data_IF_779615034215
#
_entry.id   IF_779615034215
#
_cell.length_a   1.000
_cell.length_b   1.000
_cell.length_c   1.000
_cell.angle_alpha   90.00
_cell.angle_beta   90.00
_cell.angle_gamma   90.00
#
_symmetry.space_group_name_H-M   'P 1'
#
loop_
_entity.id
_entity.type
_entity.pdbx_description
1 polymer ?
#
# COMPACT_ATOMS: atom_id res chain seq x y z
N UNK A 1 -40.83 -24.94 -13.18
CA UNK A 1 -41.92 -24.02 -13.08
C UNK A 1 -42.45 -24.31 -11.21
N UNK A 2 -42.60 -23.22 -10.48
CA UNK A 2 -42.47 -23.51 -9.17
C UNK A 2 -41.42 -23.16 -8.26
N UNK A 3 -41.54 -21.53 -8.02
CA UNK A 3 -40.99 -20.59 -7.52
C UNK A 3 -41.31 -20.59 -5.95
N UNK A 4 -40.37 -20.64 -4.89
CA UNK A 4 -40.44 -20.42 -3.52
C UNK A 4 -40.22 -19.16 -3.23
N UNK A 5 -41.26 -17.78 -2.93
CA UNK A 5 -41.14 -16.89 -2.44
C UNK A 5 -41.28 -17.15 -0.72
N UNK A 6 -40.69 -16.36 -0.12
CA UNK A 6 -41.12 -16.39 1.36
C UNK A 6 -41.10 -14.84 1.60
N UNK A 7 -42.20 -14.29 1.88
CA UNK A 7 -42.53 -12.88 1.86
C UNK A 7 -43.36 -13.02 3.11
N UNK A 8 -42.22 -11.77 4.42
CA UNK A 8 -43.32 -11.46 5.53
C UNK A 8 -42.80 -10.02 5.69
N UNK A 9 -43.53 -9.13 4.62
CA UNK A 9 -43.16 -7.58 5.11
C UNK A 9 -44.44 -7.15 5.48
N UNK A 10 -44.64 -7.18 6.96
CA UNK A 10 -46.08 -6.32 7.81
C UNK A 10 -45.25 -4.79 7.97
N UNK A 11 -47.06 -4.37 6.80
CA UNK A 11 -46.88 -2.94 6.59
C UNK A 11 -47.44 -2.43 7.96
N UNK A 12 -46.21 -1.79 7.94
CA UNK A 12 -47.32 0.28 8.80
C UNK A 12 -46.76 1.33 8.08
N UNK A 13 -47.53 1.76 7.18
CA UNK A 13 -47.90 3.20 6.76
C UNK A 13 -47.15 3.86 6.88
N UNK A 14 -47.25 4.97 5.82
CA UNK A 14 -46.81 6.21 5.47
C UNK A 14 -45.70 6.97 4.56
N UNK A 15 -45.31 6.61 3.32
CA UNK A 15 -44.55 7.74 2.40
C UNK A 15 -43.14 7.52 2.22
N UNK A 16 -42.85 6.52 1.68
CA UNK A 16 -41.29 6.82 0.60
C UNK A 16 -41.30 5.95 -0.27
N UNK A 17 -41.40 6.35 -1.84
CA UNK A 17 -41.31 4.84 -2.43
C UNK A 17 -39.80 4.33 -2.47
N UNK A 18 -39.93 3.39 -1.50
CA UNK A 18 -39.16 2.47 -1.50
C UNK A 18 -38.45 1.84 -2.66
N UNK A 19 -37.62 2.80 -4.16
CA UNK A 19 -37.06 1.81 -4.85
C UNK A 19 -36.47 0.89 -4.30
N UNK A 20 -37.06 -0.63 -4.37
CA UNK A 20 -36.08 -1.79 -4.31
C UNK A 20 -35.84 -2.19 -5.45
N UNK A 21 -34.21 -1.57 -5.81
CA UNK A 21 -33.01 -1.67 -6.72
C UNK A 21 -32.56 -3.24 -6.47
N UNK A 22 -33.66 -4.12 -7.11
CA UNK A 22 -32.44 -5.60 -6.84
C UNK A 22 -31.31 -5.50 -6.70
N UNK A 23 -30.56 -5.62 -5.89
CA UNK A 23 -28.87 -5.50 -5.92
C UNK A 23 -28.43 -6.85 -5.94
N UNK A 24 -28.22 -6.95 -7.81
CA UNK A 24 -27.99 -8.48 -7.84
C UNK A 24 -26.16 -7.73 -7.36
N UNK A 25 -25.80 -9.01 -6.41
CA UNK A 25 -25.14 -9.49 -6.17
C UNK A 25 -24.11 -10.29 -7.08
N UNK A 26 -23.16 -9.56 -8.13
CA UNK A 26 -22.49 -10.79 -8.50
C UNK A 26 -21.56 -11.84 -8.36
N UNK A 27 -21.47 -12.67 -7.95
CA UNK A 27 -20.83 -13.93 -7.66
C UNK A 27 -19.64 -14.17 -8.69
N UNK A 28 -18.23 -13.91 -8.40
CA UNK A 28 -16.93 -13.86 -8.84
C UNK A 28 -16.34 -14.96 -9.08
N UNK A 29 -16.37 -15.84 -10.25
CA UNK A 29 -15.61 -17.02 -9.91
C UNK A 29 -14.24 -16.75 -10.46
N UNK A 30 -12.67 -17.27 -9.74
CA UNK A 30 -11.89 -17.56 -10.20
C UNK A 30 -11.14 -18.51 -10.20
N UNK A 31 -10.59 -19.46 -10.97
CA UNK A 31 -9.74 -20.19 -10.94
C UNK A 31 -8.01 -20.39 -11.31
N UNK A 32 -7.90 -21.20 -10.49
CA UNK A 32 -5.99 -21.34 -10.75
C UNK A 32 -6.05 -22.49 -10.83
N UNK A 33 -5.58 -22.29 -11.80
CA UNK A 33 -4.74 -24.14 -12.40
C UNK A 33 -3.47 -24.18 -11.81
N UNK A 34 -2.50 -25.17 -10.93
CA UNK A 34 -1.53 -25.18 -10.40
C UNK A 34 -1.03 -26.11 -10.75
N UNK A 35 0.09 -26.41 -11.37
CA UNK A 35 0.79 -27.31 -12.30
C UNK A 35 1.19 -28.45 -10.63
N UNK A 36 1.39 -29.71 -10.96
CA UNK A 36 1.79 -30.65 -9.88
C UNK A 36 3.17 -30.52 -9.41
N UNK A 37 3.96 -29.92 -10.75
CA UNK A 37 5.42 -29.82 -10.93
C UNK A 37 5.83 -28.61 -10.14
N UNK A 38 4.95 -27.74 -9.99
CA UNK A 38 5.14 -26.42 -8.68
C UNK A 38 4.61 -26.52 -7.45
N UNK A 39 3.83 -27.72 -7.43
CA UNK A 39 3.04 -28.19 -5.90
C UNK A 39 4.62 -29.03 -5.39
N UNK A 40 5.64 -28.73 -5.13
CA UNK A 40 6.82 -29.43 -4.42
C UNK A 40 6.23 -29.72 -2.80
N UNK A 41 7.21 -30.34 -2.46
CA UNK A 41 6.85 -31.01 -1.21
C UNK A 41 7.54 -30.06 -0.48
N UNK A 42 7.15 -30.61 0.59
CA UNK A 42 7.12 -29.95 2.29
C UNK A 42 7.72 -28.26 2.18
N UNK A 43 6.99 -27.39 2.86
CA UNK A 43 7.11 -25.88 2.78
C UNK A 43 6.99 -24.76 1.20
N UNK A 44 6.50 -25.71 0.41
CA UNK A 44 6.15 -24.76 -0.62
C UNK A 44 4.93 -23.64 -0.39
N UNK A 45 5.53 -22.49 -1.32
CA UNK A 45 4.80 -21.46 -1.43
C UNK A 45 4.57 -21.10 -2.56
N UNK A 46 3.40 -20.60 -2.95
CA UNK A 46 3.23 -20.31 -4.14
C UNK A 46 2.22 -19.01 -4.16
N UNK A 47 1.92 -18.61 -5.63
CA UNK A 47 0.80 -17.39 -5.84
C UNK A 47 0.19 -17.55 -7.11
N UNK A 48 -1.07 -17.29 -7.37
CA UNK A 48 -1.67 -17.46 -8.25
C UNK A 48 -1.36 -16.17 -9.31
N UNK A 49 -1.30 -16.05 -10.78
CA UNK A 49 -1.67 -14.79 -11.21
C UNK A 49 -2.74 -13.99 -10.53
N UNK A 50 -2.18 -12.57 -10.56
CA UNK A 50 -3.74 -11.70 -10.31
C UNK A 50 -4.75 -11.35 -11.20
N UNK A 51 -5.63 -11.65 -10.38
CA UNK A 51 -7.22 -11.51 -11.12
C UNK A 51 -7.81 -10.03 -10.40
N UNK A 52 -8.95 -10.02 -11.14
CA UNK A 52 -9.78 -8.48 -10.90
C UNK A 52 -10.88 -8.45 -11.05
N UNK A 53 -11.07 -8.09 -10.11
CA UNK A 53 -12.93 -8.08 -9.76
C UNK A 53 -13.59 -6.12 -10.08
N UNK A 54 -14.17 -6.24 -10.67
CA UNK A 54 -15.24 -5.00 -10.83
C UNK A 54 -16.54 -5.19 -10.07
N UNK A 55 -16.47 -4.19 -8.79
CA UNK A 55 -17.75 -3.23 -8.29
C UNK A 55 -17.97 -2.08 -8.55
N UNK A 56 -19.26 -1.75 -9.51
CA UNK A 56 -19.99 -0.43 -9.45
C UNK A 56 -18.47 0.56 -10.00
N UNK A 57 -17.28 0.09 -11.17
CA UNK A 57 -16.69 0.97 -11.90
C UNK A 57 -15.50 0.60 -10.47
N UNK A 58 -15.33 0.07 -9.58
CA UNK A 58 -14.00 0.35 -9.34
C UNK A 58 -13.10 -1.37 -9.36
N UNK A 59 -11.81 -1.34 -9.84
CA UNK A 59 -11.29 -2.47 -9.99
C UNK A 59 -10.63 -2.68 -8.35
N UNK A 60 -10.77 -3.99 -8.41
CA UNK A 60 -10.40 -5.23 -6.75
C UNK A 60 -9.18 -6.02 -7.65
N UNK A 61 -8.05 -5.94 -7.14
CA UNK A 61 -6.63 -6.75 -7.20
C UNK A 61 -6.82 -7.62 -6.34
N UNK A 62 -6.46 -8.84 -6.32
CA UNK A 62 -6.80 -9.98 -5.71
C UNK A 62 -5.37 -11.14 -6.33
N UNK A 63 -4.91 -12.07 -5.30
CA UNK A 63 -4.26 -12.90 -5.52
C UNK A 63 -4.70 -14.29 -4.81
N UNK A 64 -4.87 -15.47 -5.05
CA UNK A 64 -4.81 -16.84 -4.17
C UNK A 64 -3.13 -16.66 -4.10
N UNK A 65 -3.08 -17.41 -2.43
CA UNK A 65 -1.62 -17.82 -2.15
C UNK A 65 -2.19 -19.26 -1.07
N UNK A 66 -0.90 -19.99 -1.75
CA UNK A 66 -0.94 -21.23 -1.05
C UNK A 66 -0.18 -21.82 -0.70
N UNK A 67 0.31 -22.66 0.46
CA UNK A 67 1.16 -23.21 1.58
C UNK A 67 1.26 -24.20 1.98
N UNK A 68 2.20 -25.38 1.61
CA UNK A 68 2.09 -26.51 2.38
C UNK A 68 3.02 -26.34 3.26
N UNK A 69 1.91 -26.82 4.88
CA UNK A 69 2.17 -26.82 6.34
C UNK A 69 2.99 -28.08 6.63
N UNK A 70 4.72 -27.21 6.98
CA UNK A 70 5.94 -28.68 7.58
C UNK A 70 5.70 -29.75 8.29
N UNK A 71 4.81 -29.09 9.66
CA UNK A 71 4.40 -29.87 11.14
C UNK A 71 3.11 -31.16 10.18
N UNK A 72 1.98 -30.62 9.67
CA UNK A 72 0.81 -31.39 9.68
C UNK A 72 0.61 -31.72 8.69
N UNK A 73 1.45 -31.35 7.38
CA UNK A 73 1.54 -31.79 6.19
C UNK A 73 -0.25 -31.34 5.14
N UNK A 74 -0.62 -29.91 5.98
CA UNK A 74 -1.38 -29.68 5.13
C UNK A 74 -1.54 -28.57 4.01
N UNK A 75 -2.37 -28.09 3.59
CA UNK A 75 -2.24 -27.28 2.53
C UNK A 75 -3.20 -25.87 3.03
N UNK A 76 -2.73 -24.71 3.49
CA UNK A 76 -3.11 -23.20 3.59
C UNK A 76 -3.84 -23.15 2.00
N UNK A 77 -4.93 -22.12 2.30
CA UNK A 77 -5.22 -21.60 1.28
C UNK A 77 -5.49 -19.75 1.69
N UNK A 78 -5.33 -18.96 1.39
CA UNK A 78 -5.29 -16.98 1.26
C UNK A 78 -6.09 -16.66 0.08
N UNK A 79 -6.88 -15.47 0.49
CA UNK A 79 -7.22 -14.74 -0.59
C UNK A 79 -6.23 -13.45 0.05
N UNK A 80 -5.72 -12.60 -1.05
CA UNK A 80 -4.78 -11.48 -0.55
C UNK A 80 -5.06 -10.67 -1.61
N UNK A 81 -5.74 -9.54 -1.01
CA UNK A 81 -5.97 -7.76 -2.08
C UNK A 81 -4.69 -6.85 -1.71
N UNK A 82 -4.68 -6.52 -3.14
CA UNK A 82 -3.42 -5.32 -3.25
C UNK A 82 -4.41 -4.16 -3.88
N UNK A 83 -5.48 -3.98 -4.15
CA UNK A 83 -5.72 -2.57 -4.32
C UNK A 83 -5.66 -1.63 -2.67
N UNK A 84 -6.45 -0.32 -3.44
CA UNK A 84 -6.29 0.92 -2.33
C UNK A 84 -6.65 1.09 -1.51
N UNK A 85 -8.40 1.04 -2.16
CA UNK A 85 -9.54 0.71 -1.15
C UNK A 85 -10.06 -0.46 -0.78
N UNK A 86 -10.27 0.22 0.71
CA UNK A 86 -11.00 -1.43 1.57
C UNK A 86 -12.34 -2.22 0.83
N UNK A 87 -12.58 -3.23 1.20
CA UNK A 87 -13.78 -3.45 0.46
C UNK A 87 -13.84 -4.86 1.44
N UNK A 88 -15.43 -4.97 2.08
CA UNK A 88 -16.14 -5.97 2.84
C UNK A 88 -16.16 -7.17 1.44
N UNK A 89 -15.80 -8.38 1.60
CA UNK A 89 -15.95 -9.19 0.42
C UNK A 89 -16.25 -10.93 1.25
N UNK A 90 -17.39 -11.58 1.10
CA UNK A 90 -17.57 -12.81 1.25
C UNK A 90 -17.11 -13.43 0.06
N UNK A 91 -16.21 -14.44 0.96
CA UNK A 91 -15.43 -15.53 -0.06
C UNK A 91 -15.62 -16.83 0.14
N UNK A 92 -15.76 -18.01 -0.75
CA UNK A 92 -15.60 -19.13 -0.40
C UNK A 92 -14.66 -19.46 -1.57
N UNK A 93 -13.35 -20.96 -0.78
CA UNK A 93 -12.54 -21.73 -1.62
C UNK A 93 -13.57 -22.96 -1.85
N UNK A 94 -12.92 -23.45 -2.91
CA UNK A 94 -13.04 -24.88 -3.06
C UNK A 94 -11.61 -25.39 -3.96
N UNK A 95 -11.99 -26.56 -4.12
CA UNK A 95 -11.36 -27.68 -4.88
C UNK A 95 -11.99 -28.12 -5.82
N UNK A 96 -11.56 -28.42 -7.38
CA UNK A 96 -12.35 -29.10 -8.32
C UNK A 96 -12.23 -30.61 -7.65
N UNK A 97 -13.27 -31.25 -8.26
CA UNK A 97 -12.95 -32.52 -7.88
C UNK A 97 -13.16 -33.05 -9.69
N UNK A 98 -12.76 -34.24 -10.19
CA UNK A 98 -13.53 -34.89 -11.14
C UNK A 98 -14.21 -36.34 -11.24
N UNK A 99 -13.91 -36.95 -9.97
CA UNK A 99 -14.60 -37.82 -9.40
C UNK A 99 -16.07 -37.97 -8.00
N UNK A 100 -16.11 -36.64 -7.50
CA UNK A 100 -17.05 -36.19 -6.54
C UNK A 100 -17.05 -34.62 -6.88
N UNK A 101 -18.66 -34.32 -6.27
CA UNK A 101 -18.68 -32.70 -6.29
C UNK A 101 -17.53 -31.93 -5.84
N UNK A 102 -17.16 -30.64 -5.88
CA UNK A 102 -16.83 -29.86 -5.36
C UNK A 102 -16.20 -30.00 -3.89
N UNK A 103 -15.14 -29.97 -3.46
CA UNK A 103 -14.62 -29.97 -1.82
C UNK A 103 -14.52 -28.94 -2.01
N UNK A 104 -15.44 -28.00 -0.98
CA UNK A 104 -15.44 -26.33 -0.34
C UNK A 104 -15.92 -26.41 0.72
N UNK A 105 -14.95 -25.34 1.67
CA UNK A 105 -15.22 -24.41 3.11
C UNK A 105 -15.63 -23.34 3.56
N UNK A 106 -16.47 -23.31 3.81
CA UNK A 106 -17.31 -22.29 4.32
C UNK A 106 -17.85 -20.97 2.90
N UNK A 107 -18.25 -20.46 3.51
CA UNK A 107 -18.29 -18.38 3.16
C UNK A 107 -18.02 -17.84 4.49
N UNK A 108 -17.04 -17.39 4.21
CA UNK A 108 -16.02 -16.63 5.26
C UNK A 108 -16.31 -14.82 4.72
N UNK A 109 -16.33 -14.07 5.58
CA UNK A 109 -16.59 -12.57 5.58
C UNK A 109 -15.38 -11.67 6.17
N UNK A 110 -14.66 -11.13 5.16
CA UNK A 110 -13.88 -10.22 5.81
C UNK A 110 -13.76 -8.99 5.17
N UNK A 111 -13.27 -7.77 5.90
CA UNK A 111 -12.59 -6.16 5.16
C UNK A 111 -11.62 -7.10 4.89
N UNK A 112 -11.08 -6.74 3.69
CA UNK A 112 -9.75 -6.58 3.00
C UNK A 112 -9.14 -4.80 2.81
N UNK A 113 -8.58 -4.72 3.40
CA UNK A 113 -7.43 -3.81 3.00
C UNK A 113 -6.20 -3.46 2.47
N UNK A 114 -5.58 -2.86 1.77
CA UNK A 114 -4.34 -2.75 1.06
C UNK A 114 -3.38 -3.69 1.77
N UNK A 115 -3.18 -4.77 0.86
CA UNK A 115 -1.91 -5.57 1.29
C UNK A 115 -2.33 -6.98 2.02
N UNK A 116 -3.73 -7.03 2.56
CA UNK A 116 -4.03 -8.03 3.80
C UNK A 116 -4.58 -9.59 2.92
N UNK A 117 -4.49 -10.21 3.46
CA UNK A 117 -4.72 -11.88 3.10
C UNK A 117 -5.42 -12.62 4.85
N UNK A 118 -6.47 -13.29 4.13
CA UNK A 118 -7.44 -14.01 4.81
C UNK A 118 -7.72 -15.46 4.27
N UNK A 119 -7.75 -16.56 4.97
CA UNK A 119 -7.75 -17.27 4.43
C UNK A 119 -8.26 -18.54 5.52
N UNK A 120 -7.72 -19.93 5.03
CA UNK A 120 -7.53 -21.01 6.05
C UNK A 120 -6.47 -21.76 5.69
N UNK A 121 -6.02 -22.07 7.50
CA UNK A 121 -4.98 -22.61 7.90
C UNK A 121 -5.14 -24.30 7.77
N UNK A 122 -4.60 -24.83 6.46
CA UNK A 122 -4.96 -26.28 6.74
C UNK A 122 -6.16 -26.63 5.76
N UNK A 123 -6.81 -25.58 4.79
CA UNK A 123 -7.99 -25.84 4.50
C UNK A 123 -8.58 -27.51 3.63
N UNK A 124 -6.85 -28.04 3.12
CA UNK A 124 -6.86 -29.55 2.88
C UNK A 124 -5.32 -30.65 2.81
N UNK A 125 -5.48 -31.88 2.89
CA UNK A 125 -4.44 -32.82 3.00
C UNK A 125 -3.55 -32.90 2.23
N UNK A 126 -2.70 -32.63 2.24
CA UNK A 126 -1.58 -32.97 0.86
C UNK A 126 -1.82 -34.51 0.46
N UNK A 127 -1.59 -35.17 0.69
CA UNK A 127 -1.93 -36.58 0.43
C UNK A 127 -2.87 -36.70 -0.24
N UNK A 128 -4.39 -36.33 0.33
CA UNK A 128 -5.55 -36.40 -0.41
C UNK A 128 -5.92 -35.50 -1.20
N UNK A 129 -4.75 -34.49 -1.22
CA UNK A 129 -4.87 -33.60 -2.51
C UNK A 129 -4.31 -34.06 -3.55
N UNK A 130 -3.14 -34.98 -3.63
CA UNK A 130 -2.05 -35.77 -4.82
C UNK A 130 -2.10 -36.68 -4.83
N UNK A 131 -3.28 -37.88 -3.77
CA UNK A 131 -3.55 -39.42 -4.32
C UNK A 131 -4.30 -38.84 -5.80
N UNK A 132 -4.44 -39.76 -6.75
CA UNK A 132 -4.43 -40.21 -8.09
C UNK A 132 -5.99 -40.74 -7.87
N UNK A 133 -6.09 -41.30 -7.03
CA UNK A 133 -7.56 -42.04 -6.63
C UNK A 133 -8.58 -41.11 -5.90
N UNK A 134 -8.26 -40.34 -5.51
CA UNK A 134 -8.93 -39.15 -4.97
C UNK A 134 -9.55 -37.65 -5.98
N UNK A 135 -9.20 -38.21 -7.09
CA UNK A 135 -10.14 -37.27 -8.10
C UNK A 135 -9.89 -35.63 -7.96
N UNK A 136 -8.68 -35.31 -7.52
CA UNK A 136 -8.45 -33.61 -7.56
C UNK A 136 -7.23 -33.74 -8.73
N UNK A 137 -6.72 -34.36 -9.09
CA UNK A 137 -5.72 -33.85 -10.16
C UNK A 137 -6.51 -34.37 -11.64
N UNK A 138 -6.60 -33.56 -12.29
CA UNK A 138 -6.98 -33.24 -14.02
C UNK A 138 -5.68 -33.68 -14.49
N UNK A 139 -5.96 -33.92 -15.87
CA UNK A 139 -4.85 -34.35 -16.89
C UNK A 139 -4.37 -33.11 -17.49
N UNK A 140 -2.90 -33.74 -17.38
CA UNK A 140 -1.95 -33.18 -17.25
C UNK A 140 -1.15 -32.77 -15.86
N UNK A 141 -1.71 -33.70 -15.27
CA UNK A 141 -1.05 -33.18 -13.40
C UNK A 141 -1.26 -31.79 -13.11
N UNK A 142 -2.90 -31.41 -13.02
CA UNK A 142 -2.97 -30.05 -12.34
C UNK A 142 -4.15 -30.18 -11.49
N UNK A 143 -4.34 -29.31 -10.68
CA UNK A 143 -4.36 -29.04 -9.54
C UNK A 143 -5.74 -27.68 -9.95
N UNK A 144 -6.74 -27.82 -9.63
CA UNK A 144 -7.74 -26.67 -9.83
C UNK A 144 -8.48 -25.83 -8.54
N UNK A 145 -7.70 -24.83 -7.74
CA UNK A 145 -7.73 -24.22 -6.89
C UNK A 145 -8.89 -23.31 -7.25
N UNK A 146 -9.98 -23.08 -6.54
CA UNK A 146 -10.78 -21.83 -7.18
C UNK A 146 -11.28 -21.23 -5.78
N UNK A 147 -11.78 -19.47 -6.01
CA UNK A 147 -12.63 -18.71 -5.40
C UNK A 147 -13.49 -17.97 -5.85
N UNK A 148 -14.98 -18.20 -4.92
CA UNK A 148 -16.21 -18.04 -5.45
C UNK A 148 -16.18 -16.18 -4.30
N UNK A 149 -16.32 -15.14 -5.18
CA UNK A 149 -16.25 -13.91 -4.05
C UNK A 149 -17.75 -12.72 -4.55
N UNK A 150 -18.15 -12.69 -3.10
CA UNK A 150 -19.09 -11.75 -3.66
C UNK A 150 -18.45 -10.68 -2.96
N UNK A 151 -18.92 -9.60 -4.14
CA UNK A 151 -18.16 -8.29 -3.20
C UNK A 151 -19.53 -7.05 -2.33
N UNK A 152 -18.93 -7.01 -1.47
CA UNK A 152 -19.83 -6.34 -0.87
C UNK A 152 -19.66 -4.58 -1.11
N UNK A 153 -19.76 -3.42 -0.17
CA UNK A 153 -19.99 -2.15 -0.38
C UNK A 153 -18.00 -1.90 -0.20
N UNK A 154 -17.48 -0.80 -1.04
CA UNK A 154 -16.78 -0.32 -0.80
C UNK A 154 -16.51 0.09 0.34
N UNK A 155 -15.41 -0.38 1.33
CA UNK A 155 -15.37 0.18 2.84
C UNK A 155 -14.29 1.17 2.79
N UNK A 156 -14.27 2.09 2.50
CA UNK A 156 -13.76 3.31 2.63
C UNK A 156 -13.56 3.24 4.28
N UNK A 157 -12.29 3.26 4.86
CA UNK A 157 -11.62 3.31 6.17
C UNK A 157 -12.36 4.31 6.72
N UNK A 158 -13.43 4.61 7.18
CA UNK A 158 -13.81 5.72 7.49
C UNK A 158 -15.22 6.11 6.96
N UNK A 159 -16.01 6.55 7.23
CA UNK A 159 -17.00 7.89 6.74
C UNK A 159 -16.67 9.14 6.40
N UNK A 160 -15.79 9.11 5.58
CA UNK A 160 -15.16 10.16 5.07
C UNK A 160 -15.69 10.65 3.38
N UNK A 161 -16.49 11.60 3.46
CA UNK A 161 -16.98 12.18 1.68
C UNK A 161 -15.49 12.12 1.00
N UNK A 162 -15.41 11.54 0.09
CA UNK A 162 -14.14 11.61 -0.35
C UNK A 162 -13.82 12.93 -1.55
N UNK A 163 -14.98 12.97 -2.08
CA UNK A 163 -14.90 14.51 -2.54
C UNK A 163 -14.49 15.60 -1.74
N UNK A 164 -15.04 15.64 -0.40
CA UNK A 164 -14.79 16.85 0.52
C UNK A 164 -13.60 16.29 1.11
N UNK A 165 -12.63 15.54 1.23
CA UNK A 165 -11.07 14.71 1.53
C UNK A 165 -10.30 15.99 0.12
N UNK A 166 -10.60 15.71 -1.22
CA UNK A 166 -10.09 15.73 -2.23
C UNK A 166 -10.09 16.91 -2.54
N UNK A 167 -11.43 17.64 -1.83
CA UNK A 167 -11.92 18.91 -2.40
C UNK A 167 -10.92 19.85 -0.99
N UNK A 168 -10.90 19.53 -0.15
CA UNK A 168 -10.15 19.89 1.22
C UNK A 168 -9.03 20.40 0.95
N UNK A 169 -7.59 19.83 0.07
CA UNK A 169 -6.54 19.85 -0.19
C UNK A 169 -6.80 21.11 -1.05
N UNK A 170 -7.44 21.13 -2.16
CA UNK A 170 -7.56 22.07 -3.01
C UNK A 170 -8.09 23.71 -2.80
N UNK A 171 -8.87 23.69 -1.58
CA UNK A 171 -9.53 25.06 -0.92
C UNK A 171 -8.64 25.15 0.01
N UNK A 172 -7.71 24.55 0.38
CA UNK A 172 -6.29 25.00 1.36
C UNK A 172 -5.41 25.69 0.36
N UNK A 173 -5.32 24.67 -0.54
CA UNK A 173 -4.07 25.43 -1.49
C UNK A 173 -4.64 26.52 -2.20
N UNK A 174 -5.96 26.59 -2.63
CA UNK A 174 -6.58 28.13 -2.85
C UNK A 174 -6.32 29.19 -2.21
N UNK A 175 -6.64 28.63 -0.34
CA UNK A 175 -6.55 29.86 0.40
C UNK A 175 -4.90 30.89 0.65
N UNK A 176 -3.69 29.51 0.19
CA UNK A 176 -2.03 29.38 0.33
C UNK A 176 -2.29 30.81 -0.69
N UNK A 177 -1.98 30.31 -1.78
CA UNK A 177 -2.66 30.65 -3.48
C UNK A 177 -2.63 32.60 -3.27
N UNK A 178 -3.67 32.47 -2.52
CA UNK A 178 -4.53 34.05 -2.87
C UNK A 178 -4.06 34.51 -1.78
N UNK A 179 -2.99 33.97 -0.64
CA UNK A 179 -2.77 34.68 0.51
C UNK A 179 -3.24 34.99 1.53
N UNK A 180 -4.86 34.31 1.40
CA UNK A 180 -5.62 35.07 2.26
C UNK A 180 -6.34 34.26 3.98
N UNK A 181 -6.29 35.14 4.95
CA UNK A 181 -6.15 35.06 6.02
C UNK A 181 -4.87 34.42 6.45
N UNK A 182 -3.56 34.74 5.95
CA UNK A 182 -2.18 34.42 5.87
C UNK A 182 -1.52 35.34 7.15
N UNK A 183 -1.30 34.30 8.40
CA UNK A 183 -1.01 34.89 10.24
C UNK A 183 0.25 34.77 10.06
N UNK A 184 1.53 34.44 9.13
CA UNK A 184 2.69 34.26 9.10
C UNK A 184 3.25 34.04 7.56
N UNK A 185 4.57 34.36 7.58
CA UNK A 185 5.72 34.61 7.08
C UNK A 185 6.39 33.62 7.01
N UNK A 186 6.86 32.56 5.62
CA UNK A 186 8.48 32.31 6.03
C UNK A 186 9.21 33.02 5.03
N UNK A 187 10.60 33.73 5.55
CA UNK A 187 11.31 34.13 5.00
C UNK A 187 12.87 33.44 4.62
N UNK A 188 13.48 33.77 3.46
CA UNK A 188 14.72 33.17 3.32
C UNK A 188 15.23 35.06 2.62
N UNK A 189 16.81 34.58 2.26
CA UNK A 189 17.48 35.77 2.21
C UNK A 189 16.69 36.22 0.62
N UNK A 190 16.14 35.56 -0.18
CA UNK A 190 15.82 35.53 -1.71
C UNK A 190 14.12 35.50 -1.50
N UNK A 191 13.46 35.36 -0.82
CA UNK A 191 12.13 35.37 -1.00
C UNK A 191 11.19 34.96 0.03
N UNK A 192 9.94 35.44 0.14
CA UNK A 192 9.24 35.20 1.18
C UNK A 192 7.94 34.74 1.16
N UNK A 193 7.49 33.71 1.68
CA UNK A 193 6.15 33.03 1.76
C UNK A 193 4.65 33.48 2.92
N UNK A 194 3.99 33.80 2.37
CA UNK A 194 2.74 33.76 3.26
C UNK A 194 1.83 32.60 3.36
N UNK A 195 1.38 32.26 5.11
CA UNK A 195 1.49 30.98 5.34
C UNK A 195 0.55 31.06 6.10
N UNK A 196 -0.05 30.15 6.54
CA UNK A 196 -1.12 30.07 7.75
C UNK A 196 -0.16 29.39 9.22
N UNK A 197 -0.30 29.62 10.34
CA UNK A 197 0.30 29.13 11.41
C UNK A 197 -0.35 27.69 12.03
N UNK A 198 -1.73 27.40 11.81
CA UNK A 198 -2.39 26.65 12.04
C UNK A 198 -1.86 25.25 11.03
N UNK A 199 -1.88 25.23 10.06
CA UNK A 199 -1.78 24.60 9.03
C UNK A 199 -0.10 23.58 9.32
N UNK A 200 0.92 24.77 9.04
CA UNK A 200 2.10 24.38 9.26
C UNK A 200 2.63 23.48 10.35
N UNK A 201 1.93 24.40 11.82
CA UNK A 201 1.99 23.31 12.54
C UNK A 201 1.51 21.68 12.92
N UNK A 202 0.06 21.44 12.02
CA UNK A 202 -0.33 20.58 12.06
C UNK A 202 0.57 19.45 11.28
N UNK A 203 1.35 19.74 10.25
CA UNK A 203 2.24 18.96 9.10
C UNK A 203 3.90 18.71 9.84
N UNK A 204 4.05 19.45 10.52
CA UNK A 204 5.42 19.75 10.66
C UNK A 204 5.51 20.02 12.46
N UNK A 205 6.03 18.65 13.01
CA UNK A 205 6.65 19.04 14.35
C UNK A 205 7.19 20.05 14.77
N UNK A 206 8.31 20.42 13.53
CA UNK A 206 9.41 21.53 13.67
C UNK A 206 8.44 23.21 13.79
N UNK A 207 7.63 23.36 12.80
CA UNK A 207 6.86 24.72 12.72
C UNK A 207 6.07 24.23 13.64
N UNK A 208 5.48 23.13 14.52
CA UNK A 208 4.82 23.06 15.41
C UNK A 208 5.26 23.65 16.42
N UNK A 209 6.69 23.45 17.14
CA UNK A 209 7.58 23.49 18.32
C UNK A 209 7.72 25.02 18.12
N UNK A 210 8.47 25.46 17.17
CA UNK A 210 8.84 27.02 16.89
C UNK A 210 7.46 27.81 17.52
N UNK A 211 6.48 27.36 16.37
CA UNK A 211 5.01 28.24 17.19
C UNK A 211 4.63 27.91 18.47
N UNK A 212 4.44 27.11 19.07
CA UNK A 212 4.21 27.09 20.39
C UNK A 212 4.98 27.62 21.56
N UNK A 213 6.02 28.54 21.08
CA UNK A 213 6.92 29.99 21.99
C UNK A 213 5.89 31.13 21.75
N UNK A 214 4.85 31.19 20.80
CA UNK A 214 4.08 32.31 20.35
C UNK A 214 3.34 32.55 21.38
N UNK A 215 3.50 34.10 21.79
CA UNK A 215 2.79 34.70 23.03
C UNK A 215 2.21 36.16 22.14
N UNK A 216 0.72 36.40 22.89
CA UNK A 216 0.64 37.44 22.31
C UNK A 216 1.60 39.10 22.39
N UNK A 217 2.09 39.10 23.52
CA UNK A 217 3.20 40.39 23.44
C UNK A 217 4.85 39.63 22.92
N UNK A 218 4.77 38.55 22.29
CA UNK A 218 5.92 37.89 21.47
C UNK A 218 5.59 37.48 20.06
N UNK A 219 4.50 37.90 18.90
CA UNK A 219 3.76 37.18 18.11
C UNK A 219 4.73 36.40 17.19
N UNK A 220 5.06 34.92 16.76
CA UNK A 220 5.89 34.66 16.10
C UNK A 220 5.22 35.02 14.64
N UNK A 221 5.72 35.89 14.02
CA UNK A 221 5.00 36.36 12.27
C UNK A 221 5.67 36.19 11.05
N UNK A 222 7.48 35.91 11.71
CA UNK A 222 8.04 35.78 10.73
C UNK A 222 9.22 34.46 11.00
N UNK A 223 9.13 33.22 10.24
CA UNK A 223 9.89 32.37 10.46
C UNK A 223 11.07 32.11 9.51
N UNK A 224 12.33 32.33 10.02
CA UNK A 224 13.08 32.03 8.94
C UNK A 224 13.83 30.56 8.59
N UNK A 225 13.54 30.53 7.22
CA UNK A 225 14.05 28.89 6.27
C UNK A 225 15.04 29.12 5.96
N UNK A 226 15.92 29.96 5.77
CA UNK A 226 17.31 30.08 5.13
C UNK A 226 17.90 29.06 5.79
N UNK A 227 18.16 28.91 7.26
CA UNK A 227 19.22 27.92 7.48
C UNK A 227 18.90 26.41 7.31
N UNK A 228 17.85 26.26 6.68
CA UNK A 228 17.72 24.96 6.13
C UNK A 228 17.81 24.24 4.27
N UNK A 229 18.77 24.75 4.07
CA UNK A 229 19.47 24.49 2.81
C UNK A 229 18.48 24.31 1.60
N UNK A 230 16.52 24.87 1.86
CA UNK A 230 15.75 24.29 1.47
C UNK A 230 15.18 24.78 0.32
N UNK A 231 15.89 24.53 -0.70
CA UNK A 231 15.65 25.19 -2.07
C UNK A 231 14.28 24.65 -2.40
N UNK A 232 13.61 24.36 -2.14
CA UNK A 232 12.04 23.95 -2.32
C UNK A 232 11.43 24.32 -1.18
N UNK A 233 11.24 25.41 -0.96
CA UNK A 233 10.25 26.02 0.00
C UNK A 233 8.61 25.69 -0.42
N UNK A 234 8.99 26.51 -1.75
CA UNK A 234 7.82 26.36 -2.86
C UNK A 234 6.92 25.20 -2.84
N UNK A 235 7.68 23.87 -3.10
CA UNK A 235 7.03 22.66 -3.64
C UNK A 235 6.50 21.88 -2.06
N UNK A 236 7.56 22.26 -1.48
CA UNK A 236 7.24 22.27 0.30
C UNK A 236 5.55 22.71 0.77
N UNK A 237 5.42 23.80 0.72
CA UNK A 237 3.95 24.29 0.70
C UNK A 237 3.32 23.80 0.06
N UNK A 238 3.74 24.19 -1.48
CA UNK A 238 2.24 22.89 -2.26
C UNK A 238 1.97 21.61 -1.34
N UNK A 239 2.77 20.97 -1.18
CA UNK A 239 2.65 19.84 -0.49
C UNK A 239 2.04 19.87 0.68
N UNK A 240 2.65 20.85 1.76
CA UNK A 240 1.87 20.74 3.11
C UNK A 240 0.19 21.35 3.03
N UNK A 241 -0.11 22.13 2.22
CA UNK A 241 -1.48 22.41 1.66
C UNK A 241 -2.55 21.69 0.84
N UNK A 242 -1.95 20.44 0.01
CA UNK A 242 -2.95 19.89 -1.09
C UNK A 242 -2.56 18.59 -0.77
N UNK A 243 -1.17 18.55 -0.03
CA UNK A 243 -0.69 16.12 -0.27
C UNK A 243 -0.10 15.89 -1.36
N UNK A 244 0.25 17.11 -2.27
CA UNK A 244 1.00 17.02 -4.02
C UNK A 244 2.04 17.45 -3.90
N UNK A 245 2.63 17.63 -5.37
CA UNK A 245 3.31 18.59 -5.79
C UNK A 245 3.69 18.30 -7.23
N UNK A 246 3.49 19.34 -7.80
CA UNK A 246 3.22 19.47 -9.20
C UNK A 246 4.40 19.16 -10.07
N UNK A 247 5.31 19.85 -9.51
CA UNK A 247 6.71 19.68 -10.69
C UNK A 247 7.87 20.30 -9.62
N UNK A 248 8.42 19.54 -8.37
CA UNK A 248 9.89 20.06 -7.73
C UNK A 248 10.87 20.01 -8.53
N UNK A 249 11.29 21.22 -8.53
CA UNK A 249 12.81 21.73 -9.44
C UNK A 249 13.79 20.57 -9.14
N UNK A 250 13.75 20.10 -7.68
CA UNK A 250 15.14 19.25 -7.32
C UNK A 250 14.35 18.32 -6.36
N UNK A 251 14.10 17.58 -6.48
CA UNK A 251 13.49 16.57 -5.56
C UNK A 251 14.92 15.79 -4.14
N UNK A 252 15.67 16.36 -4.47
CA UNK A 252 17.08 15.65 -3.32
C UNK A 252 17.04 16.92 -2.77
N UNK A 253 16.82 18.54 -2.72
CA UNK A 253 16.08 19.69 -1.94
C UNK A 253 14.95 19.76 -1.51
N UNK A 254 14.10 18.54 -2.07
CA UNK A 254 12.45 18.55 -1.28
C UNK A 254 12.89 17.39 -0.35
N UNK A 255 13.57 16.57 -0.31
CA UNK A 255 14.15 15.29 0.44
C UNK A 255 14.81 15.89 1.87
N UNK A 256 15.50 17.21 1.60
CA UNK A 256 16.22 17.93 2.75
C UNK A 256 15.13 18.62 3.28
N UNK A 257 14.38 19.78 3.01
CA UNK A 257 13.26 20.29 3.30
C UNK A 257 12.27 18.90 4.07
N UNK A 258 11.89 17.88 3.54
CA UNK A 258 10.99 17.05 4.43
C UNK A 258 11.53 16.76 5.62
N UNK A 259 12.97 16.49 5.66
CA UNK A 259 13.55 16.09 6.62
C UNK A 259 13.85 17.09 7.83
N UNK A 260 14.33 18.14 7.28
CA UNK A 260 14.78 19.24 8.50
C UNK A 260 13.39 20.05 8.97
N UNK A 261 12.54 19.85 8.47
CA UNK A 261 11.23 20.33 8.94
C UNK A 261 10.07 18.94 9.58
N UNK A 262 10.92 17.89 9.79
CA UNK A 262 9.89 16.78 9.72
C UNK A 262 8.34 16.15 9.08
N UNK A 263 8.24 16.46 7.95
CA UNK A 263 7.41 16.28 7.55
C UNK A 263 7.12 15.08 6.71
N UNK A 264 6.41 13.74 7.92
CA UNK A 264 6.46 12.92 7.38
C UNK A 264 5.70 12.52 6.03
N UNK A 265 4.79 13.27 5.69
CA UNK A 265 4.17 12.93 4.24
C UNK A 265 4.78 13.23 3.27
N UNK A 266 5.67 14.34 3.20
CA UNK A 266 6.57 14.79 2.18
C UNK A 266 7.71 13.72 2.05
N UNK A 267 8.20 13.32 3.29
CA UNK A 267 9.07 12.43 3.22
C UNK A 267 8.81 10.81 2.38
N UNK A 268 7.69 10.31 2.71
CA UNK A 268 6.73 9.00 2.00
C UNK A 268 6.80 9.41 0.54
N UNK A 269 6.05 10.72 0.19
CA UNK A 269 6.04 11.35 -0.63
C UNK A 269 7.45 11.07 -2.16
N UNK A 270 8.61 11.94 -1.43
CA UNK A 270 9.99 11.74 -1.80
C UNK A 270 10.15 10.64 -1.98
N UNK A 271 10.10 9.30 -0.87
CA UNK A 271 10.37 8.20 -1.13
C UNK A 271 10.12 7.47 -2.38
N UNK A 272 8.63 7.54 -2.50
CA UNK A 272 7.89 7.00 -3.70
C UNK A 272 8.59 7.43 -4.89
N UNK A 273 8.92 8.87 -4.99
CA UNK A 273 9.25 8.93 -6.44
C UNK A 273 10.64 8.68 -6.74
N UNK A 274 11.94 8.97 -5.45
CA UNK A 274 12.85 8.25 -5.65
C UNK A 274 13.14 6.90 -5.83
N UNK A 275 11.68 6.29 -5.80
CA UNK A 275 11.82 4.65 -6.07
C UNK A 275 12.02 4.79 -7.32
N UNK A 276 11.00 5.27 -8.07
CA UNK A 276 11.53 5.07 -9.71
C UNK A 276 12.33 5.64 -10.40
N UNK A 277 12.97 4.94 -11.55
CA UNK A 277 13.93 5.31 -11.80
C UNK A 277 15.32 4.44 -10.97
N UNK A 278 15.65 3.53 -9.98
CA UNK A 278 16.65 3.43 -9.56
C UNK A 278 17.33 2.25 -10.81
N UNK A 279 18.31 2.85 -10.85
CA UNK A 279 19.62 2.06 -11.74
C UNK A 279 20.87 1.94 -11.20
N UNK A 280 21.54 0.69 -11.61
CA UNK A 280 22.35 0.77 -10.92
C UNK A 280 23.83 1.78 -10.88
N UNK A 281 23.70 2.57 -11.84
CA UNK A 281 24.60 4.20 -11.87
C UNK A 281 24.05 4.91 -11.16
N UNK A 282 23.01 5.19 -10.54
CA UNK A 282 22.57 5.81 -8.96
C UNK A 282 22.30 5.27 -7.96
N UNK A 283 22.57 4.06 -7.74
CA UNK A 283 21.97 3.20 -6.96
C UNK A 283 22.88 3.03 -5.65
N UNK A 284 23.99 3.96 -5.64
CA UNK A 284 24.94 4.01 -4.73
C UNK A 284 25.07 5.40 -3.83
N UNK A 285 24.57 6.84 -4.96
CA UNK A 285 23.76 8.12 -4.52
C UNK A 285 22.48 8.15 -3.86
N UNK A 286 21.79 7.27 -4.12
CA UNK A 286 20.36 7.27 -3.80
C UNK A 286 20.46 6.37 -2.40
N UNK A 287 21.27 5.10 -2.06
CA UNK A 287 21.61 4.67 -0.98
C UNK A 287 22.14 5.10 0.41
N UNK A 288 23.09 5.99 -0.32
CA UNK A 288 23.44 7.00 1.07
C UNK A 288 22.73 8.17 1.03
N UNK A 289 22.27 8.91 0.38
CA UNK A 289 21.01 9.68 0.38
C UNK A 289 19.94 9.16 0.98
N UNK A 290 19.60 8.00 1.18
CA UNK A 290 18.31 7.32 1.78
C UNK A 290 19.10 6.78 3.36
N UNK A 291 20.02 6.83 3.37
CA UNK A 291 20.71 6.34 5.00
C UNK A 291 20.57 7.65 5.45
N UNK A 292 21.04 9.19 4.52
CA UNK A 292 21.40 10.35 5.24
C UNK A 292 20.13 10.77 5.82
N UNK A 293 19.02 10.54 5.49
CA UNK A 293 17.59 11.01 5.64
C UNK A 293 16.97 10.33 6.11
N UNK A 294 17.49 8.83 6.51
CA UNK A 294 16.06 8.11 6.86
C UNK A 294 15.00 7.75 6.42
N UNK A 295 15.15 7.89 4.79
CA UNK A 295 14.70 7.01 3.86
C UNK A 295 14.22 5.53 3.66
N UNK A 296 13.86 5.21 4.33
CA UNK A 296 13.95 3.55 4.82
C UNK A 296 13.22 2.64 4.19
N UNK A 297 12.04 3.11 3.29
CA UNK A 297 11.05 2.14 2.26
C UNK A 297 11.96 2.42 0.39
N UNK A 298 12.42 3.80 0.52
CA UNK A 298 13.26 3.54 -0.64
C UNK A 298 14.59 2.90 -0.26
N UNK A 299 15.46 3.27 0.78
CA UNK A 299 16.56 2.27 1.31
C UNK A 299 16.09 0.31 0.95
N UNK A 300 15.61 -0.11 1.53
CA UNK A 300 15.16 -1.35 1.32
C UNK A 300 14.59 -1.42 -0.46
N UNK A 301 13.91 -0.69 -1.10
CA UNK A 301 13.81 -0.50 -2.58
C UNK A 301 15.12 -1.00 -3.09
N UNK A 302 16.15 0.29 -2.83
CA UNK A 302 17.57 0.68 -3.66
C UNK A 302 18.18 -1.05 -3.14
N UNK A 303 18.56 -1.63 -1.81
CA UNK A 303 18.83 -2.80 -1.79
C UNK A 303 18.29 -3.83 -2.56
N UNK A 304 17.17 -3.93 -2.26
CA UNK A 304 16.57 -5.27 -3.17
C UNK A 304 16.69 -5.10 -4.96
N UNK A 305 16.56 -4.10 -5.26
CA UNK A 305 17.09 -3.81 -6.96
C UNK A 305 18.43 -3.86 -6.66
N UNK A 306 19.55 -3.52 -6.40
CA UNK A 306 20.93 -3.65 -6.46
C UNK A 306 20.88 -5.57 -6.33
N UNK A 307 20.11 -6.28 -5.22
CA UNK A 307 20.71 -7.94 -5.50
C UNK A 307 19.88 -9.13 -6.56
N UNK A 308 18.82 -8.08 -7.20
CA UNK A 308 17.96 -8.71 -8.26
C UNK A 308 19.05 -8.71 -9.57
N UNK A 309 19.33 -6.93 -9.63
CA UNK A 309 20.02 -6.75 -11.07
C UNK A 309 21.39 -6.82 -10.85
N UNK A 310 22.21 -7.59 -9.77
CA UNK A 310 23.75 -7.20 -9.63
C UNK A 310 24.76 -6.68 -9.86
N UNK A 311 24.05 -5.26 -9.38
CA UNK A 311 24.48 -3.66 -9.56
C UNK A 311 25.94 -4.11 -8.57
N UNK A 312 27.18 -3.44 -9.46
CA UNK A 312 28.57 -3.13 -9.34
C UNK A 312 28.45 -2.40 -7.94
N UNK A 313 27.53 -2.08 -7.23
CA UNK A 313 27.78 -0.71 -6.44
C UNK A 313 28.10 -1.23 -4.90
N UNK A 314 28.38 -2.42 -4.90
CA UNK A 314 28.93 -2.48 -3.49
C UNK A 314 30.95 -3.57 -4.15
N UNK A 315 31.14 -2.52 -5.16
CA UNK A 315 32.40 -3.40 -5.64
C UNK A 315 33.29 -1.95 -5.87
N UNK A 316 34.53 -2.52 -6.62
CA UNK A 316 35.53 -0.95 -6.84
C UNK A 316 35.75 -0.12 -6.16
N UNK A 317 35.22 1.17 -6.81
CA UNK A 317 35.47 2.56 -6.30
C UNK A 317 34.69 2.90 -5.36
N UNK A 318 33.27 2.09 -6.06
CA UNK A 318 32.13 2.62 -5.21
C UNK A 318 32.01 1.90 -3.52
N UNK A 319 32.41 0.78 -3.30
CA UNK A 319 32.70 0.06 -2.10
C UNK A 319 33.94 1.10 -1.61
N UNK A 320 34.74 2.22 -1.72
CA UNK A 320 35.80 2.99 -1.22
C UNK A 320 34.82 4.01 -0.38
N UNK A 321 33.51 4.84 -1.46
CA UNK A 321 32.47 5.50 -0.88
C UNK A 321 31.65 5.09 0.26
N UNK A 322 31.60 3.80 -0.07
CA UNK A 322 30.99 2.98 1.06
C UNK A 322 31.57 2.65 2.49
N UNK A 323 32.72 2.76 2.50
CA UNK A 323 33.90 2.79 3.58
C UNK A 323 33.76 3.47 4.22
N UNK A 324 33.53 4.71 4.01
CA UNK A 324 33.33 6.29 4.63
C UNK A 324 32.48 7.00 5.39
N UNK A 325 31.05 5.60 5.24
CA UNK A 325 29.68 5.12 5.46
C UNK A 325 29.78 3.94 6.69
N UNK A 326 30.41 4.30 8.02
CA UNK A 326 30.33 2.36 8.65
C UNK A 326 29.36 1.84 9.05
N UNK A 327 28.02 2.77 9.29
CA UNK A 327 26.78 2.63 9.77
C UNK A 327 25.50 1.92 8.53
N UNK A 328 26.03 2.34 7.66
CA UNK A 328 25.55 2.14 6.08
C UNK A 328 25.85 0.60 5.82
N UNK A 329 27.36 0.41 5.84
CA UNK A 329 27.86 -0.42 5.72
C UNK A 329 27.48 -1.75 6.42
N UNK A 330 27.22 -1.59 7.71
CA UNK A 330 27.22 -2.16 8.59
C UNK A 330 25.71 -2.83 8.42
N UNK A 331 24.51 -2.06 7.89
CA UNK A 331 23.30 -1.85 7.51
C UNK A 331 23.26 -2.83 6.08
N UNK A 332 24.20 -2.68 5.55
CA UNK A 332 23.92 -4.11 4.16
C UNK A 332 24.26 -4.89 4.59
N UNK A 333 25.06 -5.23 5.61
CA UNK A 333 25.82 -6.51 5.72
C UNK A 333 24.45 -7.05 6.39
N UNK A 334 23.88 -6.46 7.31
CA UNK A 334 22.56 -7.35 8.04
C UNK A 334 21.95 -7.73 6.78
N UNK A 335 21.63 -6.76 5.89
CA UNK A 335 20.25 -7.17 4.92
C UNK A 335 21.08 -8.03 4.03
N UNK A 336 22.25 -8.55 3.53
CA UNK A 336 22.28 -9.94 2.85
C UNK A 336 22.75 -10.88 3.52
N UNK A 337 22.78 -10.74 4.99
CA UNK A 337 22.69 -11.92 5.78
C UNK A 337 21.54 -12.50 5.81
N UNK A 338 20.30 -11.74 5.95
CA UNK A 338 19.32 -11.87 5.58
C UNK A 338 18.76 -12.28 4.75
N UNK A 339 18.74 -12.26 3.42
CA UNK A 339 18.75 -12.49 2.18
C UNK A 339 19.43 -14.27 1.79
N UNK A 340 19.98 -14.43 3.14
CA UNK A 340 21.19 -15.77 2.53
C UNK A 340 20.58 -16.94 3.52
N UNK A 341 19.82 -16.69 4.16
CA UNK A 341 18.76 -17.34 5.08
C UNK A 341 17.11 -18.06 3.67
N UNK A 342 17.42 -17.56 3.20
CA UNK A 342 16.45 -18.15 2.46
C UNK A 342 16.93 -18.67 1.06
#
# INVERSE_FOLDING_TARGET
MWTFSILTCLCLSFSQLIYCQEITTSMVEFVWDLPLSEYQRYGWYGSSPEFITNHEGNKQSWRLRGKINYYDSTFSLHLCYEALIGIEAQYKFYLANHKSNKYSKGLNSSLFTSGTCFGDEGFMEYHTMTDKENGYIFDKEIIKIGVQIVLGDPVFSGRTNLEYVEGLGESLRLQWQNKSFADLTLVTAQAEWAAHKVILASQSSVFSELLANSTDEHPVNYINVSDAECGEVESMLEFIYSGSVSSPTNLINLVYCAHHFNIAGLKSYCENRLRFGITCDNSLERLILSHDYDLNQLKTSIMAYIVKNKCPTLKGESLKTLITHPALLSEIGSFFTEMVHW
#
